data_IF_480794401337
#
_entry.id   IF_480794401337
#
_cell.length_a   1.000
_cell.length_b   1.000
_cell.length_c   1.000
_cell.angle_alpha   90.00
_cell.angle_beta   90.00
_cell.angle_gamma   90.00
#
_symmetry.space_group_name_H-M   'P 1'
#
loop_
_entity.id
_entity.type
_entity.pdbx_description
1 polymer ?
#
# COMPACT_ATOMS: atom_id res chain seq x y z
N UNK A 1 10.57 -12.00 -5.09
CA UNK A 1 9.72 -11.14 -4.20
C UNK A 1 9.15 -9.93 -4.58
N UNK A 2 10.31 -8.49 -5.39
CA UNK A 2 9.96 -7.88 -5.63
C UNK A 2 9.74 -7.42 -7.51
N UNK A 3 10.17 -8.84 -7.71
CA UNK A 3 9.77 -8.68 -9.79
C UNK A 3 8.59 -9.22 -9.58
N UNK A 4 7.65 -9.48 -8.74
CA UNK A 4 5.99 -10.10 -8.68
C UNK A 4 5.26 -8.72 -8.46
N UNK A 5 5.78 -7.76 -7.41
CA UNK A 5 5.40 -7.15 -7.12
C UNK A 5 5.08 -5.71 -8.25
N UNK A 6 6.60 -5.36 -8.79
CA UNK A 6 6.58 -4.78 -9.79
C UNK A 6 5.56 -5.13 -11.05
N UNK A 7 5.57 -6.17 -11.45
CA UNK A 7 4.83 -6.83 -12.70
C UNK A 7 3.09 -6.55 -11.96
N UNK A 8 3.03 -6.64 -10.86
CA UNK A 8 1.47 -6.18 -10.95
C UNK A 8 1.33 -4.83 -10.48
N UNK A 9 2.37 -3.74 -10.36
CA UNK A 9 2.18 -2.39 -10.74
C UNK A 9 1.98 -2.31 -12.16
N UNK A 10 2.18 -2.81 -13.17
CA UNK A 10 2.47 -2.58 -14.15
C UNK A 10 1.30 -2.83 -15.12
N UNK A 11 0.72 -3.93 -14.14
CA UNK A 11 -0.40 -4.32 -14.78
C UNK A 11 -1.60 -3.67 -14.76
N UNK A 12 -1.77 -2.96 -13.74
CA UNK A 12 -2.80 -2.24 -12.66
C UNK A 12 -2.53 -0.50 -13.71
N UNK A 13 -1.05 -0.35 -13.75
CA UNK A 13 -0.72 1.44 -14.99
C UNK A 13 -1.11 1.05 -16.22
N UNK A 14 -1.09 -0.39 -16.66
CA UNK A 14 -2.14 -0.28 -18.17
C UNK A 14 -3.77 -0.43 -17.77
N UNK A 15 -4.07 -1.12 -17.48
CA UNK A 15 -5.22 -1.65 -17.30
C UNK A 15 -6.43 -0.05 -16.77
N UNK A 16 -5.60 0.79 -15.77
CA UNK A 16 -6.12 1.87 -14.83
C UNK A 16 -5.37 3.35 -15.68
N UNK A 17 -5.00 3.18 -17.31
CA UNK A 17 -4.52 4.17 -18.06
C UNK A 17 -5.15 4.89 -18.31
N UNK A 18 -6.42 4.66 -18.73
CA UNK A 18 -7.79 5.35 -19.20
C UNK A 18 -8.49 6.20 -18.02
N UNK A 19 -9.49 7.51 -18.08
CA UNK A 19 -9.72 7.62 -17.07
C UNK A 19 -11.06 6.91 -16.95
N UNK A 20 -12.04 6.85 -15.74
CA UNK A 20 -13.19 6.01 -15.72
C UNK A 20 -13.38 4.33 -15.79
N UNK A 21 -11.66 3.87 -15.67
CA UNK A 21 -11.49 2.65 -15.62
C UNK A 21 -12.59 1.97 -15.17
N UNK A 22 -12.91 2.29 -14.24
CA UNK A 22 -13.94 1.74 -12.72
C UNK A 22 -15.33 1.64 -13.00
N UNK A 23 -15.71 2.10 -14.64
CA UNK A 23 -16.89 2.40 -14.91
C UNK A 23 -17.34 3.64 -13.88
N UNK A 24 -17.07 4.49 -12.93
CA UNK A 24 -17.35 5.04 -12.41
C UNK A 24 -16.94 6.61 -11.95
N UNK A 25 -15.60 6.40 -13.05
CA UNK A 25 -15.64 8.14 -13.45
C UNK A 25 -14.15 8.37 -12.23
N UNK A 26 -13.45 6.96 -12.28
CA UNK A 26 -12.17 7.31 -12.21
C UNK A 26 -11.09 7.89 -12.66
N UNK A 27 -10.00 8.66 -12.07
CA UNK A 27 -9.19 9.42 -12.67
C UNK A 27 -7.74 7.88 -13.23
N UNK A 28 -7.31 8.59 -14.84
CA UNK A 28 -6.06 7.45 -14.86
C UNK A 28 -5.45 7.63 -14.14
N UNK A 29 -4.56 6.36 -13.55
CA UNK A 29 -3.41 6.13 -13.16
C UNK A 29 -2.11 7.12 -13.14
N UNK A 30 -1.70 7.65 -12.49
CA UNK A 30 -0.44 8.71 -13.15
C UNK A 30 0.90 7.94 -13.43
N UNK A 31 1.55 8.53 -14.28
CA UNK A 31 3.13 7.93 -14.38
C UNK A 31 3.91 8.67 -13.25
N UNK A 32 3.42 9.31 -12.40
CA UNK A 32 4.31 9.71 -11.60
C UNK A 32 4.03 9.28 -10.34
N UNK A 33 2.91 8.69 -9.84
CA UNK A 33 2.12 7.02 -9.14
C UNK A 33 2.77 6.02 -9.07
N UNK A 34 2.89 5.55 -10.27
CA UNK A 34 3.34 4.63 -10.97
C UNK A 34 5.10 4.19 -10.88
N UNK A 35 5.76 5.47 -11.02
CA UNK A 35 7.55 5.55 -10.24
C UNK A 35 7.70 5.65 -9.63
N UNK A 36 6.52 6.46 -8.42
CA UNK A 36 7.08 6.15 -6.85
C UNK A 36 6.68 4.94 -6.23
N UNK A 37 5.22 4.23 -6.76
CA UNK A 37 4.89 3.04 -6.60
C UNK A 37 6.16 2.11 -7.12
N UNK A 38 6.66 1.59 -7.79
CA UNK A 38 7.89 0.89 -8.13
C UNK A 38 9.22 1.14 -7.16
N UNK A 39 9.36 2.73 -7.05
CA UNK A 39 10.38 2.55 -6.16
C UNK A 39 10.02 2.54 -4.54
N UNK A 40 8.36 2.43 -3.96
CA UNK A 40 8.27 2.21 -2.53
C UNK A 40 8.16 0.21 -3.13
N UNK A 41 8.04 0.23 -3.94
CA UNK A 41 8.21 -1.64 -3.80
C UNK A 41 9.63 -2.03 -3.74
N UNK A 42 10.52 -0.99 -4.20
CA UNK A 42 12.09 -1.72 -3.60
C UNK A 42 12.19 -1.63 -2.54
N UNK A 43 11.87 -0.82 -2.16
CA UNK A 43 11.89 -0.49 -0.62
C UNK A 43 11.61 -1.49 0.85
N UNK A 44 10.81 -2.38 0.10
CA UNK A 44 9.84 -4.01 0.90
C UNK A 44 11.21 -5.07 0.92
N UNK A 45 11.57 -4.74 2.37
CA UNK A 45 12.25 -6.06 1.98
C UNK A 45 11.82 -7.24 1.83
N UNK A 46 12.55 -8.50 1.84
CA UNK A 46 12.37 -9.74 1.77
C UNK A 46 11.68 -10.41 3.73
N UNK A 47 11.77 -9.69 4.02
CA UNK A 47 11.45 -10.09 5.72
C UNK A 47 10.02 -9.57 6.35
N UNK A 48 9.65 -8.76 5.45
CA UNK A 48 8.01 -8.08 4.93
C UNK A 48 6.78 -8.72 4.65
N UNK A 49 5.43 -8.79 4.82
CA UNK A 49 4.46 -9.49 4.27
C UNK A 49 4.50 -8.45 2.80
N UNK A 50 4.58 -9.35 2.24
CA UNK A 50 4.16 -8.93 0.69
C UNK A 50 2.33 -8.12 0.66
N UNK A 51 2.84 -6.84 -0.02
CA UNK A 51 0.96 -6.11 0.23
C UNK A 51 0.30 -6.59 -1.24
N UNK A 52 -0.85 -6.60 -0.88
CA UNK A 52 -1.44 -6.72 -2.46
C UNK A 52 -1.64 -5.28 -2.77
N UNK A 53 -1.80 -4.89 -4.41
CA UNK A 53 -1.40 -3.57 -4.69
C UNK A 53 -2.69 -3.49 -5.59
N UNK A 54 -3.25 -1.96 -5.74
CA UNK A 54 -4.66 -1.74 -6.35
C UNK A 54 -4.65 -0.24 -6.89
N UNK A 55 -5.17 0.48 -7.87
CA UNK A 55 -5.62 1.42 -8.38
C UNK A 55 -6.66 2.09 -7.26
N UNK A 56 -6.30 3.24 -7.16
CA UNK A 56 -7.50 4.28 -6.20
C UNK A 56 -8.40 5.10 -7.31
N UNK A 57 -9.52 5.56 -7.58
CA UNK A 57 -9.99 6.19 -8.26
C UNK A 57 -9.40 7.71 -8.30
N UNK A 58 -8.90 8.34 -7.49
CA UNK A 58 -8.27 9.38 -7.80
C UNK A 58 -6.80 9.42 -8.38
N UNK A 59 -6.64 8.56 -8.92
CA UNK A 59 -5.50 7.84 -9.54
C UNK A 59 -4.25 7.80 -8.62
N UNK A 60 -4.18 7.82 -7.60
CA UNK A 60 -3.05 6.99 -6.69
C UNK A 60 -2.78 5.39 -7.07
N UNK A 61 -1.72 4.79 -6.39
CA UNK A 61 -1.53 3.29 -6.45
C UNK A 61 -2.35 3.05 -5.02
N UNK A 62 -2.66 2.07 -4.03
CA UNK A 62 -2.53 1.31 -2.69
C UNK A 62 -1.79 -0.02 -2.55
N UNK A 63 -0.69 0.08 -1.80
CA UNK A 63 -0.14 -1.09 -1.01
C UNK A 63 -0.86 -1.61 0.07
N UNK A 64 -1.67 -2.75 -0.28
CA UNK A 64 -2.50 -3.17 1.24
C UNK A 64 -1.88 -4.21 2.25
N UNK A 65 -1.49 -4.24 2.84
CA UNK A 65 -1.43 -5.30 3.96
C UNK A 65 -2.80 -5.90 4.95
N UNK A 66 -3.37 -7.17 4.28
CA UNK A 66 -4.61 -7.49 4.79
C UNK A 66 -4.32 -8.66 5.43
N UNK A 67 -4.60 -8.92 6.90
CA UNK A 67 -4.73 -10.12 7.55
C UNK A 67 -5.65 -10.60 7.89
N UNK A 68 -7.40 -9.40 8.15
CA UNK A 68 -8.64 -9.77 8.65
C UNK A 68 -9.21 -8.24 8.33
N UNK A 69 -10.80 -8.02 8.63
CA UNK A 69 -11.47 -7.15 8.16
C UNK A 69 -10.92 -5.77 9.63
N UNK A 70 -9.89 -6.51 10.37
CA UNK A 70 -10.05 -5.52 11.69
C UNK A 70 -8.40 -4.84 11.80
N UNK A 71 -7.60 -5.86 11.20
CA UNK A 71 -5.85 -5.74 10.64
C UNK A 71 -5.66 -5.48 9.02
N UNK A 72 -5.64 -4.46 9.08
CA UNK A 72 -5.05 -4.00 7.41
C UNK A 72 -4.45 -2.75 8.06
N UNK A 73 -3.30 -2.87 7.15
CA UNK A 73 -2.56 -1.32 6.34
C UNK A 73 -2.77 -1.33 5.26
N UNK A 74 -3.30 0.16 4.57
CA UNK A 74 -3.10 0.56 3.41
C UNK A 74 -1.81 1.81 3.52
N UNK A 75 -1.39 1.87 2.54
CA UNK A 75 -0.44 2.90 2.09
C UNK A 75 -1.05 3.52 0.36
N UNK A 76 -1.26 4.83 0.27
CA UNK A 76 -1.69 5.43 -0.77
C UNK A 76 -0.62 5.87 -1.57
N UNK A 77 -0.39 5.96 -2.80
CA UNK A 77 0.81 6.62 -3.30
C UNK A 77 0.55 7.40 -4.66
N UNK A 78 0.74 8.77 -4.55
CA UNK A 78 0.01 9.79 -5.27
C UNK A 78 0.98 10.27 -6.42
N UNK A 79 2.71 9.53 -6.54
CA UNK A 79 3.87 10.35 -7.11
C UNK A 79 4.51 11.96 -6.76
N UNK A 80 4.04 12.20 -5.26
CA UNK A 80 4.20 13.43 -5.20
C UNK A 80 5.64 13.47 -3.60
N UNK A 81 6.07 12.65 -3.51
CA UNK A 81 7.04 12.60 -2.61
C UNK A 81 6.25 12.07 -1.32
N UNK A 82 4.93 11.76 -1.14
CA UNK A 82 4.42 11.76 -0.02
C UNK A 82 3.49 9.93 0.01
N UNK A 83 3.83 9.52 1.28
CA UNK A 83 3.22 8.26 1.36
C UNK A 83 1.75 8.80 2.34
N UNK A 84 0.35 8.74 2.03
CA UNK A 84 -0.18 8.36 2.75
C UNK A 84 -0.56 7.28 3.62
N UNK A 85 -1.19 6.70 4.85
CA UNK A 85 -1.53 5.47 5.28
C UNK A 85 -2.47 5.60 6.10
N UNK A 86 -3.22 4.77 6.36
CA UNK A 86 -3.95 3.84 7.01
C UNK A 86 -4.01 2.75 7.78
N UNK A 87 -3.48 2.85 9.05
CA UNK A 87 -3.73 1.30 9.72
C UNK A 87 -5.12 1.19 10.86
N UNK A 88 -5.61 -0.25 10.19
CA UNK A 88 -6.43 -0.79 11.39
C UNK A 88 -5.93 -1.92 12.29
N UNK A 89 -5.89 -1.66 14.09
CA UNK A 89 -4.96 -2.72 14.78
C UNK A 89 -6.14 -3.16 15.44
N UNK A 90 -6.86 -3.99 15.54
CA UNK A 90 -8.01 -4.21 16.04
C UNK A 90 -9.16 -3.05 16.33
N UNK A 91 -9.28 -2.49 17.64
CA UNK A 91 -10.14 -1.14 17.76
C UNK A 91 -9.52 0.10 17.83
N UNK A 92 -7.67 -0.13 17.39
CA UNK A 92 -6.83 1.04 17.37
C UNK A 92 -6.88 1.12 16.14
N UNK A 93 -7.29 2.92 15.57
CA UNK A 93 -6.50 3.21 14.03
C UNK A 93 -5.77 4.31 14.35
N UNK A 94 -4.67 4.28 13.20
CA UNK A 94 -3.77 4.82 13.05
C UNK A 94 -3.58 5.22 11.65
N UNK A 95 -3.55 7.07 11.46
CA UNK A 95 -3.44 7.23 10.10
C UNK A 95 -1.91 8.72 9.79
N UNK A 96 -2.01 8.78 8.64
CA UNK A 96 -0.67 10.05 8.93
C UNK A 96 -0.39 10.36 7.58
N UNK A 97 0.79 10.99 7.41
CA UNK A 97 1.53 11.29 6.17
C UNK A 97 3.33 10.92 6.22
N UNK A 98 3.87 10.31 5.58
CA UNK A 98 5.30 10.49 5.60
C UNK A 98 5.71 11.03 4.47
N UNK A 99 6.86 11.62 4.51
CA UNK A 99 7.67 11.95 3.72
C UNK A 99 8.56 10.89 2.84
N UNK A 100 8.49 10.69 1.14
CA UNK A 100 9.31 9.65 0.37
C UNK A 100 10.39 9.89 0.03
N UNK A 101 11.27 9.58 0.44
CA UNK A 101 12.59 9.46 0.20
C UNK A 101 13.56 8.18 -0.56
N UNK A 102 12.76 7.18 -1.47
CA UNK A 102 13.20 6.26 -1.85
C UNK A 102 13.63 5.00 -0.31
N UNK A 103 12.84 5.44 0.44
CA UNK A 103 13.51 4.26 1.83
C UNK A 103 12.14 4.10 2.47
N UNK A 104 12.16 3.03 3.33
CA UNK A 104 11.14 2.47 3.44
C UNK A 104 11.05 3.74 5.40
N UNK A 105 9.99 4.10 5.02
CA UNK A 105 9.04 4.99 6.64
C UNK A 105 9.45 4.01 7.76
N UNK A 106 10.45 4.26 9.22
CA UNK A 106 10.14 3.45 10.17
C UNK A 106 8.71 3.16 10.72
N UNK A 107 7.90 4.14 10.93
CA UNK A 107 6.73 3.59 11.00
C UNK A 107 5.45 3.15 10.59
N UNK A 108 6.03 2.92 9.14
CA UNK A 108 5.54 2.00 7.77
C UNK A 108 6.02 0.22 8.57
N UNK A 109 7.14 0.53 8.45
CA UNK A 109 7.65 -1.23 8.74
C UNK A 109 7.44 -1.62 9.86
N UNK A 110 6.85 -0.59 11.27
CA UNK A 110 6.70 -1.28 12.83
C UNK A 110 5.25 -1.37 12.38
N UNK A 111 4.49 -0.75 11.28
CA UNK A 111 2.65 -1.10 11.12
C UNK A 111 2.86 -2.62 10.85
N UNK A 112 3.56 -2.81 9.85
CA UNK A 112 3.49 -3.53 9.06
C UNK A 112 3.79 -5.52 10.01
N UNK A 113 4.85 -4.60 10.70
CA UNK A 113 5.49 -5.95 11.73
C UNK A 113 4.13 -6.09 12.66
N UNK A 114 2.80 -5.17 13.03
CA UNK A 114 2.27 -5.59 13.82
C UNK A 114 1.25 -6.02 13.13
N UNK A 115 0.57 -6.25 12.16
CA UNK A 115 -0.18 -6.44 11.35
C UNK A 115 0.27 -8.30 11.07
N UNK A 116 1.40 -8.37 11.69
CA UNK A 116 2.17 -9.98 11.42
C UNK A 116 2.02 -10.75 12.66
N UNK A 117 2.22 -9.95 13.49
CA UNK A 117 2.10 -10.21 15.04
C UNK A 117 1.40 -10.57 16.26
N UNK A 118 -0.04 -10.41 15.60
CA UNK A 118 -1.10 -10.41 16.33
C UNK A 118 -2.03 -11.64 16.54
N UNK A 119 -0.83 -12.65 16.31
CA UNK A 119 -1.59 -13.80 16.74
C UNK A 119 -1.28 -14.41 18.25
N UNK A 120 -0.89 -13.83 19.27
CA UNK A 120 -0.81 -14.26 20.65
C UNK A 120 -1.86 -14.13 21.66
N UNK A 121 -2.90 -13.10 21.15
CA UNK A 121 -3.38 -13.27 22.37
C UNK A 121 -4.86 -13.64 22.45
N UNK A 122 -5.68 -13.47 20.76
CA UNK A 122 -7.01 -14.22 20.84
C UNK A 122 -7.46 -15.69 21.02
N UNK A 123 -6.74 -16.54 21.63
CA UNK A 123 -7.25 -17.58 22.22
C UNK A 123 -7.23 -18.26 23.23
N UNK A 124 -7.51 -17.14 24.58
CA UNK A 124 -7.77 -17.55 25.45
C UNK A 124 -8.96 -16.52 26.06
N UNK A 125 -10.15 -17.42 26.04
CA UNK A 125 -11.50 -17.56 26.81
C UNK A 125 -11.76 -18.67 26.52
#
# INVERSE_FOLDING_TARGET
MNSELKRRIEEIAEECSVPGWDGYGANAVTAAAVAEARAFAETIDSSLLVPEVGAEPDGALTFEWHRSAWQTLSVSVHGFGVLHYAALLGTESICGTEAFRARMPQVLRDLIARIEQRDAESFSR
#
